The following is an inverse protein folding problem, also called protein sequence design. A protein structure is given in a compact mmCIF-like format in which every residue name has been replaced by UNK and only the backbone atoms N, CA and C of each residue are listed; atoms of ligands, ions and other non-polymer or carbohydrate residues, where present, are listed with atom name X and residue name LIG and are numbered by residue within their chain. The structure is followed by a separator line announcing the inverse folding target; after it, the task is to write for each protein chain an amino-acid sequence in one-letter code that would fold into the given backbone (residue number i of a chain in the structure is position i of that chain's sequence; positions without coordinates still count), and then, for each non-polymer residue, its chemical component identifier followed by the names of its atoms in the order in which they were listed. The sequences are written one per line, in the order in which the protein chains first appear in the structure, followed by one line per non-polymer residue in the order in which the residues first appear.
data_IF_590367075407
#
_entry.id   IF_590367075407
#
_cell.length_a   1.000
_cell.length_b   1.000
_cell.length_c   1.000
_cell.angle_alpha   90.00
_cell.angle_beta   90.00
_cell.angle_gamma   90.00
#
_symmetry.space_group_name_H-M   'P 1'
#
loop_
_entity.id
_entity.type
_entity.pdbx_description
1 polymer ?
#
# COMPACT_ATOMS: atom_id res chain seq x y z
N UNK A 1 5.52 18.58 13.45
CA UNK A 1 3.76 18.85 12.54
C UNK A 1 3.58 17.12 12.75
N UNK A 2 3.91 15.60 12.15
CA UNK A 2 3.10 14.52 12.43
C UNK A 2 2.73 14.40 14.27
N UNK A 3 3.54 15.12 15.00
CA UNK A 3 2.65 14.47 16.39
C UNK A 3 2.18 15.40 16.44
N UNK A 4 1.64 17.14 16.16
CA UNK A 4 0.99 18.09 16.63
C UNK A 4 -0.27 17.69 15.36
N UNK A 5 -0.41 17.01 14.79
CA UNK A 5 -1.41 16.35 13.76
C UNK A 5 -2.72 15.13 14.99
N UNK A 6 -1.46 14.30 15.69
CA UNK A 6 -1.50 13.22 16.51
C UNK A 6 -2.49 13.59 17.57
N UNK A 7 -1.63 15.11 18.48
CA UNK A 7 -2.17 15.27 19.25
C UNK A 7 -3.79 15.73 19.28
N UNK A 8 -3.83 16.73 18.04
CA UNK A 8 -5.35 17.21 17.27
C UNK A 8 -6.59 16.36 17.35
N UNK A 9 -5.67 14.61 16.67
CA UNK A 9 -6.74 14.28 16.95
C UNK A 9 -7.07 13.06 18.38
N UNK A 10 -5.70 13.30 19.01
CA UNK A 10 -6.24 12.86 20.30
C UNK A 10 -7.02 13.50 21.48
N UNK A 11 -7.11 14.96 21.00
CA UNK A 11 -7.98 15.65 21.89
C UNK A 11 -9.68 15.68 21.44
N UNK A 12 -9.77 14.91 20.47
CA UNK A 12 -11.08 14.72 19.91
C UNK A 12 -11.33 12.84 20.40
N UNK A 13 -10.40 11.94 20.62
CA UNK A 13 -10.75 10.76 20.42
C UNK A 13 -10.58 10.36 21.66
N UNK A 14 -9.78 11.31 22.51
CA UNK A 14 -8.98 10.33 23.58
C UNK A 14 -7.73 9.53 23.93
N UNK A 15 -7.74 8.60 22.43
CA UNK A 15 -7.08 7.50 22.83
C UNK A 15 -6.24 7.50 21.07
N UNK A 16 -4.73 7.01 21.29
CA UNK A 16 -3.65 7.12 20.80
C UNK A 16 -3.98 6.70 19.16
N UNK A 17 -4.42 5.18 19.40
CA UNK A 17 -4.61 4.54 18.67
C UNK A 17 -5.78 4.96 16.97
N UNK A 18 -7.37 5.63 18.03
CA UNK A 18 -7.76 6.04 17.37
C UNK A 18 -7.34 7.40 16.01
N UNK A 19 -6.72 8.37 17.13
CA UNK A 19 -5.75 9.21 16.43
C UNK A 19 -5.07 8.82 15.08
N UNK A 20 -4.41 7.86 15.30
CA UNK A 20 -3.51 7.32 14.45
C UNK A 20 -4.41 6.86 12.89
N UNK A 21 -5.32 5.90 13.28
CA UNK A 21 -6.63 5.77 12.53
C UNK A 21 -7.18 7.24 11.63
N UNK A 22 -8.01 8.09 12.04
CA UNK A 22 -7.86 9.79 11.99
C UNK A 22 -7.04 10.31 11.00
N UNK A 23 -5.77 10.21 11.56
CA UNK A 23 -4.55 10.66 10.40
C UNK A 23 -4.67 9.78 9.20
N UNK A 24 -4.64 8.45 9.45
CA UNK A 24 -4.63 7.02 7.95
C UNK A 24 -5.66 8.23 7.22
N UNK A 25 -7.23 7.98 7.47
CA UNK A 25 -8.06 8.36 6.57
C UNK A 25 -7.80 9.84 6.17
N UNK A 26 -7.43 10.89 7.23
CA UNK A 26 -7.08 11.42 6.00
C UNK A 26 -6.08 12.00 5.67
N UNK A 27 -4.98 11.39 5.29
CA UNK A 27 -3.83 11.32 4.39
C UNK A 27 -4.59 10.75 3.35
N UNK A 28 -5.36 9.91 3.30
CA UNK A 28 -6.02 9.15 2.55
C UNK A 28 -6.99 9.94 1.75
N UNK A 29 -7.86 11.02 2.30
CA UNK A 29 -8.53 11.51 1.51
C UNK A 29 -7.49 12.47 0.83
N UNK A 30 -6.86 13.13 1.14
CA UNK A 30 -5.75 14.02 0.04
C UNK A 30 -5.23 13.25 -0.73
N UNK A 31 -5.14 11.73 -0.45
CA UNK A 31 -4.28 11.19 -1.08
C UNK A 31 -4.90 10.26 -2.57
N UNK A 32 -6.66 10.83 -1.66
CA UNK A 32 -7.56 9.73 -3.10
C UNK A 32 -7.26 10.28 -4.67
N UNK A 33 -7.53 11.41 -5.00
CA UNK A 33 -6.54 11.52 -6.57
C UNK A 33 -5.85 10.99 -7.19
N UNK A 34 -4.92 10.94 -6.21
CA UNK A 34 -3.67 10.41 -6.55
C UNK A 34 -3.85 8.83 -6.82
N UNK A 35 -4.22 8.13 -5.59
CA UNK A 35 -4.47 6.79 -5.35
C UNK A 35 -5.90 6.61 -6.76
N UNK A 36 -6.70 7.42 -7.27
CA UNK A 36 -7.29 7.52 -8.03
C UNK A 36 -6.35 6.85 -9.48
N UNK A 37 -5.55 7.94 -9.77
CA UNK A 37 -4.83 7.83 -11.33
C UNK A 37 -3.90 7.00 -11.34
N UNK A 38 -3.35 6.38 -10.04
CA UNK A 38 -2.10 5.19 -9.89
C UNK A 38 -3.05 4.51 -10.52
N UNK A 39 -4.10 3.96 -9.37
CA UNK A 39 -5.12 2.48 -10.16
C UNK A 39 -5.76 2.62 -11.74
N UNK A 40 -6.13 3.57 -11.88
CA UNK A 40 -6.92 3.69 -13.81
C UNK A 40 -4.94 3.28 -14.54
N UNK A 41 -4.08 3.76 -14.10
CA UNK A 41 -2.59 3.53 -15.03
C UNK A 41 -2.69 1.78 -14.60
N UNK A 42 -2.75 1.18 -13.53
CA UNK A 42 -2.74 -0.20 -13.55
C UNK A 42 -4.02 -0.86 -13.73
N UNK A 43 -5.19 -0.56 -13.80
CA UNK A 43 -6.44 -1.22 -14.87
C UNK A 43 -5.46 -0.80 -16.09
N UNK A 44 -5.36 -0.24 -16.50
CA UNK A 44 -5.05 0.04 -17.94
C UNK A 44 -3.93 -1.10 -18.98
N UNK A 45 -2.98 -1.22 -17.60
CA UNK A 45 -1.93 -2.01 -17.82
C UNK A 45 -2.36 -3.55 -17.68
N UNK A 46 -3.37 -3.82 -17.05
CA UNK A 46 -4.28 -5.23 -17.20
C UNK A 46 -4.38 -5.78 -18.29
N UNK A 47 -5.71 -4.20 -19.25
CA UNK A 47 -5.90 -4.59 -20.48
C UNK A 47 -4.93 -4.99 -21.48
N UNK A 48 -3.65 -4.54 -20.92
CA UNK A 48 -2.47 -4.40 -21.94
C UNK A 48 -1.56 -5.86 -22.20
N UNK A 49 -1.66 -6.51 -20.33
CA UNK A 49 -1.25 -7.76 -20.40
C UNK A 49 -1.34 -9.12 -21.76
N UNK A 50 -2.64 -9.24 -21.91
CA UNK A 50 -2.55 -10.09 -23.28
C UNK A 50 -1.39 -9.63 -24.67
N UNK A 51 -1.20 -8.36 -24.93
CA UNK A 51 -0.27 -7.96 -25.93
C UNK A 51 1.44 -8.28 -25.12
N UNK A 52 1.28 -7.93 -24.30
CA UNK A 52 2.62 -8.07 -23.12
C UNK A 52 3.09 -9.27 -23.36
N UNK A 53 2.13 -10.68 -23.17
CA UNK A 53 2.68 -12.20 -23.00
C UNK A 53 2.82 -12.17 -24.50
N UNK A 54 2.33 -11.96 -25.55
CA UNK A 54 2.60 -11.98 -26.89
C UNK A 54 3.81 -11.79 -27.23
N UNK A 55 4.82 -10.26 -26.99
CA UNK A 55 5.56 -9.75 -27.33
C UNK A 55 6.55 -10.41 -26.27
N UNK A 56 6.68 -10.76 -25.22
CA UNK A 56 7.65 -11.51 -24.60
C UNK A 56 7.56 -13.16 -25.21
N UNK A 57 6.55 -13.94 -25.65
CA UNK A 57 6.45 -15.30 -26.46
C UNK A 57 7.22 -15.10 -27.66
N UNK A 58 7.21 -13.68 -28.34
CA UNK A 58 7.86 -13.54 -30.00
C UNK A 58 9.53 -13.32 -29.69
N UNK A 59 9.87 -12.89 -28.58
CA UNK A 59 11.31 -12.37 -28.53
C UNK A 59 11.80 -12.98 -27.57
N UNK A 60 11.44 -14.22 -26.97
CA UNK A 60 12.03 -14.62 -26.06
C UNK A 60 13.50 -14.83 -25.90
N UNK A 61 14.30 -15.17 -27.24
CA UNK A 61 15.67 -15.42 -27.57
C UNK A 61 15.89 -13.93 -27.61
N UNK A 62 15.70 -12.91 -27.93
CA UNK A 62 15.82 -11.45 -28.01
C UNK A 62 15.53 -10.95 -26.84
N UNK A 63 16.81 -10.34 -25.86
CA UNK A 63 16.16 -9.49 -24.96
C UNK A 63 16.06 -8.11 -25.32
N UNK A 64 16.88 -7.65 -26.31
CA UNK A 64 17.58 -6.66 -26.63
C UNK A 64 15.86 -5.82 -27.71
N UNK A 65 15.55 -6.60 -28.37
CA UNK A 65 14.12 -6.42 -29.33
C UNK A 65 13.23 -6.36 -28.31
N UNK A 66 12.87 -7.66 -27.16
CA UNK A 66 11.82 -7.07 -26.30
C UNK A 66 11.92 -6.19 -25.45
N UNK A 67 12.68 -5.90 -24.74
CA UNK A 67 13.07 -4.37 -24.49
C UNK A 67 12.40 -3.12 -25.20
N UNK A 68 12.59 -2.95 -26.88
CA UNK A 68 12.13 -2.06 -27.66
C UNK A 68 11.02 -1.92 -27.81
N UNK A 69 10.17 -3.29 -28.05
CA UNK A 69 9.02 -3.74 -28.44
C UNK A 69 8.12 -3.28 -27.51
N UNK A 70 8.23 -3.73 -26.08
CA UNK A 70 7.25 -3.50 -25.12
C UNK A 70 7.52 -1.71 -24.67
N UNK A 71 8.72 -1.37 -25.18
CA UNK A 71 8.69 0.46 -25.19
C UNK A 71 7.72 0.72 -26.01
N UNK A 72 7.77 0.50 -27.11
CA UNK A 72 7.08 1.14 -28.62
C UNK A 72 5.52 0.67 -27.93
N UNK A 73 5.16 -0.52 -27.62
CA UNK A 73 4.07 -0.80 -26.99
C UNK A 73 3.13 0.20 -25.81
N UNK A 74 4.01 0.07 -25.03
CA UNK A 74 4.02 1.65 -23.96
C UNK A 74 3.83 3.12 -24.54
N UNK A 75 4.36 2.91 -25.19
CA UNK A 75 4.29 4.51 -26.07
C UNK A 75 3.14 4.31 -26.86
N UNK A 76 2.82 3.77 -27.59
CA UNK A 76 1.89 3.55 -28.86
C UNK A 76 0.08 3.52 -28.15
N UNK A 77 0.10 3.11 -26.84
CA UNK A 77 -0.95 3.15 -25.73
C UNK A 77 -0.93 4.10 -25.31
N UNK A 78 -0.11 5.21 -25.00
CA UNK A 78 0.02 5.98 -23.65
C UNK A 78 0.26 5.86 -22.50
N UNK A 79 0.35 4.19 -22.11
CA UNK A 79 0.36 3.64 -20.64
C UNK A 79 2.08 3.93 -20.25
N UNK A 80 1.86 4.06 -18.57
CA UNK A 80 2.91 4.38 -18.06
C UNK A 80 2.94 3.08 -17.31
N UNK A 81 4.52 2.22 -17.02
CA UNK A 81 4.15 0.95 -16.48
C UNK A 81 4.41 1.52 -15.07
N UNK A 82 4.92 2.63 -15.06
CA UNK A 82 5.43 3.19 -13.31
C UNK A 82 3.87 4.16 -12.84
N UNK A 83 2.87 4.22 -13.25
CA UNK A 83 1.54 4.25 -12.91
C UNK A 83 1.11 3.90 -11.41
N UNK A 84 1.39 2.31 -11.59
CA UNK A 84 1.02 1.62 -10.61
C UNK A 84 1.69 1.80 -9.05
N UNK A 85 3.24 2.44 -9.04
CA UNK A 85 3.98 2.41 -7.88
C UNK A 85 4.16 3.79 -7.44
N UNK A 86 3.51 4.81 -8.13
CA UNK A 86 3.28 6.19 -7.40
C UNK A 86 3.56 6.45 -6.61
N UNK A 87 2.13 5.95 -5.78
CA UNK A 87 1.68 6.30 -4.07
C UNK A 87 2.57 5.62 -3.23
N UNK A 88 3.38 4.59 -3.82
CA UNK A 88 4.68 4.47 -2.88
C UNK A 88 5.43 5.23 -2.39
N UNK A 89 5.96 5.82 -3.48
CA UNK A 89 6.92 7.36 -3.52
C UNK A 89 6.41 7.92 -2.25
N UNK A 90 5.15 8.73 -2.12
CA UNK A 90 4.55 8.85 -1.09
C UNK A 90 4.07 8.64 0.44
N UNK A 91 4.45 7.27 0.24
CA UNK A 91 3.93 6.68 1.61
C UNK A 91 5.37 6.68 2.02
N UNK A 92 6.57 6.31 1.47
CA UNK A 92 7.79 6.55 2.16
C UNK A 92 7.93 7.48 3.43
N UNK A 93 8.05 9.37 2.91
CA UNK A 93 7.84 9.81 3.94
C UNK A 93 6.83 9.87 5.09
N UNK A 94 5.71 9.87 4.24
CA UNK A 94 4.80 9.42 5.48
C UNK A 94 5.14 8.08 6.75
N UNK A 95 5.70 7.32 5.95
CA UNK A 95 6.21 5.80 6.88
C UNK A 95 7.38 6.44 7.61
N UNK A 96 7.95 7.48 7.47
CA UNK A 96 9.17 7.54 7.76
C UNK A 96 9.09 8.82 8.71
N UNK A 97 8.00 9.22 9.24
CA UNK A 97 7.78 10.36 10.26
C UNK A 97 6.71 9.93 10.84
N UNK A 98 6.17 8.98 10.69
CA UNK A 98 4.85 8.20 11.99
C UNK A 98 5.96 7.17 12.40
N UNK A 99 6.98 6.36 12.04
CA UNK A 99 7.93 5.76 12.13
C UNK A 99 8.61 6.22 13.52
N UNK A 100 9.50 7.74 13.45
CA UNK A 100 10.12 8.19 14.15
C UNK A 100 9.21 9.37 15.41
N UNK A 101 8.03 9.33 14.99
CA UNK A 101 6.61 9.87 15.59
C UNK A 101 6.67 9.11 16.77
N UNK A 102 6.56 7.74 16.33
CA UNK A 102 5.79 6.60 17.90
C UNK A 102 6.85 5.98 18.38
N UNK A 103 8.44 6.44 17.99
CA UNK A 103 9.71 5.74 18.36
C UNK A 103 10.18 7.12 19.82
N UNK A 104 9.84 8.47 19.34
CA UNK A 104 10.10 9.45 19.64
C UNK A 104 9.40 9.78 21.04
N UNK A 105 8.61 9.82 20.81
CA UNK A 105 7.62 10.62 21.18
C UNK A 105 7.12 9.52 22.47
N UNK A 106 7.67 10.33 24.12
CA UNK A 106 7.13 9.84 25.32
C UNK A 106 6.10 9.37 25.60
N UNK A 107 4.97 10.54 25.33
CA UNK A 107 3.60 10.21 25.18
C UNK A 107 2.81 8.63 24.63
N UNK A 108 3.61 8.57 23.58
CA UNK A 108 2.88 7.37 23.03
C UNK A 108 3.49 5.82 24.03
N UNK A 109 4.64 6.15 24.56
CA UNK A 109 4.87 5.10 25.48
C UNK A 109 3.98 4.56 26.61
N UNK A 110 3.71 3.00 26.42
CA UNK A 110 2.40 2.75 27.03
C UNK A 110 1.15 3.08 27.10
N UNK A 111 0.92 3.88 25.75
CA UNK A 111 -0.56 4.14 25.29
C UNK A 111 -1.30 2.87 24.37
N UNK A 112 -2.39 3.03 25.60
CA UNK A 112 -3.26 1.58 25.51
C UNK A 112 -4.03 2.13 23.92
N UNK A 113 -4.49 1.04 23.26
CA UNK A 113 -5.29 1.15 22.26
C UNK A 113 -6.85 0.61 22.38
N UNK A 114 -6.63 -0.76 22.18
CA UNK A 114 -7.99 -1.90 22.25
C UNK A 114 -7.91 -2.98 22.75
N UNK A 115 -8.47 -4.14 22.98
CA UNK A 115 -8.34 -5.51 23.35
C UNK A 115 -7.24 -5.83 23.92
N UNK A 116 -6.46 -6.38 23.14
CA UNK A 116 -5.24 -7.15 23.69
C UNK A 116 -3.67 -5.67 23.60
N UNK A 117 -4.02 -4.65 22.89
CA UNK A 117 -2.89 -3.84 22.33
C UNK A 117 -3.10 -2.90 23.75
N UNK A 118 -1.86 -2.91 24.97
CA UNK A 118 -2.05 -2.54 25.78
C UNK A 118 -0.61 -1.30 25.12
N UNK A 119 -0.09 -1.54 24.51
CA UNK A 119 0.97 -0.02 24.10
C UNK A 119 1.28 0.14 22.42
N UNK A 120 1.10 1.11 22.51
CA UNK A 120 1.49 1.45 20.66
C UNK A 120 2.94 1.24 20.20
N UNK A 121 3.66 1.72 21.50
CA UNK A 121 4.96 1.66 20.95
C UNK A 121 5.73 0.55 20.91
N UNK A 122 5.21 -0.36 21.04
CA UNK A 122 6.02 -1.87 20.90
C UNK A 122 5.40 -2.73 20.37
N UNK A 123 6.11 -3.69 19.99
CA UNK A 123 5.10 -4.53 18.70
C UNK A 123 3.64 -5.53 19.76
N UNK A 124 3.04 -5.54 18.55
CA UNK A 124 1.81 -6.67 18.86
C UNK A 124 2.52 -7.83 20.04
N UNK A 125 2.01 -8.20 21.07
CA UNK A 125 2.67 -9.85 21.70
C UNK A 125 1.96 -11.08 21.57
N UNK A 126 0.98 -10.79 20.45
CA UNK A 126 -0.01 -11.63 20.12
C UNK A 126 0.34 -11.97 18.53
N UNK A 127 0.93 -10.58 18.19
CA UNK A 127 1.34 -10.83 16.41
C UNK A 127 0.17 -10.84 15.60
N UNK A 128 -1.27 -10.40 16.11
CA UNK A 128 -2.08 -10.42 15.28
C UNK A 128 -2.68 -9.57 14.32
N UNK A 129 -2.14 -8.63 14.44
CA UNK A 129 -1.88 -6.61 14.02
C UNK A 129 -1.57 -7.24 13.02
N UNK A 130 -0.20 -7.79 12.40
CA UNK A 130 0.91 -7.89 11.48
C UNK A 130 0.39 -9.21 10.51
N UNK A 131 -0.07 -9.89 11.32
CA UNK A 131 -1.24 -11.18 10.06
C UNK A 131 -2.49 -10.30 9.76
N UNK A 132 -3.13 -9.90 10.31
CA UNK A 132 -3.88 -9.02 9.92
C UNK A 132 -3.77 -8.21 8.72
N UNK A 133 -2.75 -7.58 8.51
CA UNK A 133 -1.98 -6.26 8.23
C UNK A 133 -1.29 -6.96 6.40
N UNK A 134 -0.77 -8.19 6.72
CA UNK A 134 -0.38 -9.58 5.82
C UNK A 134 -1.69 -9.69 5.33
N UNK A 135 -2.34 -10.47 5.49
CA UNK A 135 -3.86 -10.51 4.90
C UNK A 135 -3.96 -9.94 3.87
N UNK A 136 -4.86 -8.44 5.09
CA UNK A 136 -5.09 -7.09 3.64
C UNK A 136 -4.28 -6.97 2.88
N UNK A 137 -3.08 -6.63 2.53
CA UNK A 137 -2.21 -6.60 1.89
C UNK A 137 -2.11 -7.55 0.74
N UNK A 138 -2.41 -8.92 0.81
CA UNK A 138 -1.97 -9.67 0.14
C UNK A 138 -3.59 -9.63 -0.75
N UNK A 139 -4.80 -9.82 0.23
CA UNK A 139 -6.29 -9.30 -0.65
C UNK A 139 -6.15 -8.01 -1.99
N UNK A 140 -5.45 -6.88 -0.66
CA UNK A 140 -4.89 -5.55 -1.86
C UNK A 140 -4.66 -5.81 -2.90
N UNK A 141 -3.48 -6.75 -3.04
CA UNK A 141 -2.40 -6.98 -4.20
C UNK A 141 -3.32 -7.72 -4.89
N UNK A 142 -4.29 -8.73 -4.56
CA UNK A 142 -5.03 -9.27 -5.59
C UNK A 142 -5.55 -8.47 -6.81
N UNK A 143 -6.07 -7.16 -6.32
CA UNK A 143 -6.99 -6.38 -6.94
C UNK A 143 -6.06 -5.57 -7.98
N UNK A 144 -5.03 -5.73 -7.87
CA UNK A 144 -4.20 -4.29 -8.74
C UNK A 144 -3.56 -5.82 -9.69
N UNK A 145 -3.10 -4.64 -11.50
CA UNK A 145 -2.62 -5.43 -12.05
C UNK A 145 -1.20 -6.07 -11.39
N UNK A 146 -1.06 -7.33 -11.38
CA UNK A 146 0.36 -7.76 -10.98
C UNK A 146 1.22 -8.40 -12.25
N UNK A 147 2.58 -8.13 -12.58
CA UNK A 147 3.47 -7.90 -14.11
C UNK A 147 2.82 -9.37 -14.74
N UNK A 148 2.94 -8.68 -15.85
CA UNK A 148 3.28 -9.74 -17.23
C UNK A 148 4.28 -10.85 -16.98
N UNK A 149 5.11 -10.28 -16.98
CA UNK A 149 6.45 -11.51 -16.27
C UNK A 149 6.41 -12.00 -15.06
N UNK A 150 6.22 -13.64 -15.37
CA UNK A 150 5.91 -15.02 -14.32
C UNK A 150 7.05 -14.17 -12.83
N UNK A 151 8.30 -14.07 -12.94
CA UNK A 151 8.85 -14.26 -11.75
C UNK A 151 8.74 -13.06 -11.24
N UNK A 152 8.50 -11.79 -12.17
CA UNK A 152 8.15 -9.99 -11.13
C UNK A 152 7.19 -10.53 -10.39
N UNK A 153 5.66 -11.71 -11.04
CA UNK A 153 4.66 -11.66 -10.72
C UNK A 153 4.44 -12.64 -9.13
N UNK A 154 5.54 -13.41 -9.26
CA UNK A 154 6.31 -14.73 -8.13
C UNK A 154 6.34 -13.81 -6.95
N UNK A 155 7.73 -12.92 -7.21
CA UNK A 155 8.30 -11.83 -6.34
C UNK A 155 7.09 -10.57 -5.75
N UNK A 156 6.09 -10.09 -6.36
CA UNK A 156 5.04 -9.20 -5.77
C UNK A 156 3.99 -10.21 -5.15
N UNK A 157 3.79 -11.24 -5.29
CA UNK A 157 3.18 -11.94 -4.31
C UNK A 157 3.60 -12.73 -2.82
N UNK A 158 4.93 -12.36 -2.99
CA UNK A 158 5.79 -12.51 -1.81
C UNK A 158 6.22 -11.99 -1.01
N UNK A 159 5.82 -10.60 -1.52
CA UNK A 159 6.56 -8.80 -0.99
C UNK A 159 5.58 -9.16 0.87
N UNK A 160 4.42 -9.36 0.29
CA UNK A 160 3.36 -8.85 1.65
C UNK A 160 3.79 -9.73 2.73
N UNK A 161 3.84 -11.12 2.26
CA UNK A 161 4.52 -11.98 3.34
C UNK A 161 5.77 -11.43 3.85
N UNK A 162 6.70 -11.69 3.04
CA UNK A 162 7.81 -10.72 3.58
C UNK A 162 8.05 -9.32 4.54
N UNK A 163 7.39 -8.38 4.03
CA UNK A 163 6.79 -7.50 5.06
C UNK A 163 6.18 -7.77 6.34
N UNK A 164 4.90 -8.72 6.27
CA UNK A 164 4.63 -8.96 7.50
C UNK A 164 6.02 -9.13 8.55
N UNK A 165 6.38 -10.54 8.05
CA UNK A 165 7.62 -10.72 8.71
C UNK A 165 8.21 -9.68 9.72
N UNK A 166 8.75 -9.00 8.66
CA UNK A 166 9.86 -8.01 8.84
C UNK A 166 8.67 -6.52 9.72
N UNK A 167 7.01 -6.30 10.06
CA UNK A 167 6.63 -5.81 10.69
C UNK A 167 6.01 -6.75 12.03
N UNK A 168 6.69 -7.42 12.43
CA UNK A 168 6.50 -8.78 13.79
C UNK A 168 7.07 -7.89 14.87
N UNK A 169 7.96 -7.02 14.25
CA UNK A 169 9.00 -6.12 15.42
C UNK A 169 8.93 -4.82 15.70
N UNK A 170 8.12 -4.69 14.56
CA UNK A 170 7.78 -2.43 14.58
C UNK A 170 6.31 -2.56 15.70
N UNK A 171 6.44 -1.19 16.10
CA UNK A 171 6.04 -1.02 17.00
C UNK A 171 3.97 -0.69 16.73
N UNK A 172 3.47 -1.40 17.20
CA UNK A 172 1.68 -1.58 16.90
C UNK A 172 0.76 -0.76 16.27
N UNK A 173 1.43 0.23 16.66
CA UNK A 173 1.14 2.06 16.36
C UNK A 173 1.04 2.00 14.84
N UNK A 174 2.40 1.88 14.17
CA UNK A 174 3.16 1.60 13.25
C UNK A 174 2.41 0.49 12.29
N UNK A 175 1.78 -0.67 12.74
CA UNK A 175 1.29 -1.48 11.95
C UNK A 175 -0.21 -1.43 12.11
N UNK A 176 0.11 -0.87 12.62
CA UNK A 176 -2.13 0.04 12.85
C UNK A 176 -2.27 0.67 11.81
N UNK A 177 -1.38 1.70 11.65
CA UNK A 177 -1.22 2.77 10.38
C UNK A 177 -1.35 2.13 9.46
N UNK A 178 -0.69 1.00 8.65
CA UNK A 178 -0.43 0.27 7.88
C UNK A 178 -1.32 -0.65 7.32
N UNK A 179 -2.29 -1.49 8.33
CA UNK A 179 -3.40 -2.11 8.58
C UNK A 179 -4.29 -1.44 8.05
N UNK A 180 -4.48 -0.20 8.71
CA UNK A 180 -5.91 0.66 8.14
C UNK A 180 -5.55 1.38 7.03
N UNK A 181 -4.17 1.77 6.67
CA UNK A 181 -4.00 2.16 5.17
C UNK A 181 -4.41 0.96 4.13
N UNK A 182 -3.78 0.04 4.26
CA UNK A 182 -4.36 -1.06 3.21
C UNK A 182 -5.95 -1.67 2.93
N UNK A 183 -6.84 -1.33 4.09
CA UNK A 183 -8.14 -1.76 4.10
C UNK A 183 -8.88 -0.18 3.50
N UNK A 184 -8.25 0.85 3.63
CA UNK A 184 -9.08 2.22 3.38
C UNK A 184 -8.43 2.36 1.64
N UNK A 185 -7.08 1.77 1.67
CA UNK A 185 -6.79 1.43 -0.49
C UNK A 185 -7.52 0.88 -1.10
N UNK A 186 -7.89 -0.48 -0.23
CA UNK A 186 -8.42 -1.60 -0.69
C UNK A 186 -10.22 -1.13 -0.86
N UNK A 187 -10.60 -0.95 0.27
CA UNK A 187 -11.93 -0.03 -0.15
C UNK A 187 -11.84 1.13 -1.30
N UNK A 188 -11.27 1.84 -1.51
CA UNK A 188 -10.80 2.90 -2.97
C UNK A 188 -11.19 2.14 -3.93
N UNK A 189 -10.12 0.87 -4.14
CA UNK A 189 -10.24 0.07 -5.54
C UNK A 189 -11.46 -0.72 -5.59
N UNK A 190 -12.08 -1.21 -4.79
CA UNK A 190 -13.20 -1.86 -5.18
C UNK A 190 -14.64 -0.60 -5.20
N UNK A 191 -14.22 0.54 -4.92
CA UNK A 191 -15.32 1.58 -5.01
C UNK A 191 -15.20 1.77 -6.98
N UNK A 192 -13.77 2.37 -6.87
CA UNK A 192 -13.17 2.82 -8.47
C UNK A 192 -13.77 1.60 -9.56
N UNK A 193 -13.40 0.26 -9.18
CA UNK A 193 -13.80 -1.13 -10.40
C UNK A 193 -15.10 -1.20 -10.13
N UNK A 194 -16.01 -0.89 -9.45
CA UNK A 194 -17.47 -0.70 -9.37
C UNK A 194 -17.54 0.93 -10.01
N UNK A 195 -17.26 1.89 -10.01
CA UNK A 195 -17.81 2.78 -11.04
C UNK A 195 -17.06 2.17 -11.87
N UNK A 196 -16.52 2.14 -12.52
CA UNK A 196 -15.73 1.46 -13.87
C UNK A 196 -16.33 0.65 -14.85
N UNK A 197 -17.05 -0.55 -13.97
CA UNK A 197 -17.54 -1.67 -14.43
C UNK A 197 -19.56 -1.12 -14.75
N UNK A 198 -19.66 0.13 -14.16
CA UNK A 198 -21.35 0.40 -13.94
C UNK A 198 -20.53 1.35 -15.64
N UNK A 199 -19.72 2.05 -16.03
CA UNK A 199 -19.54 2.85 -17.26
C UNK A 199 -19.25 1.99 -18.64
#
# INVERSE_FOLDING_TARGET
AALNTLYFFKGITGNYGWSIILLTMCLQVILFPLTMKSFKASMAMKKLQPHIKQIQAKYKEDPKRLNVEMMNLYKSTGTNPFGGCLPMLFQIPIFWALFTTLRNAFELRGAPFIFWIKDLSVHDPFYVLPILMGIAMLVQQRLVSVSADPQQARMMMFMPIIFTFFFLKFPAGLVLYWFTNSILTMIGQLLIMKKEAKK
#
